data_IF_332072614266
#
_entry.id   IF_332072614266
#
_cell.length_a   1.000
_cell.length_b   1.000
_cell.length_c   1.000
_cell.angle_alpha   90.00
_cell.angle_beta   90.00
_cell.angle_gamma   90.00
#
_symmetry.space_group_name_H-M   'P 1'
#
loop_
_entity.id
_entity.type
_entity.pdbx_description
1 polymer ?
#
# COMPACT_ATOMS: atom_id res chain seq x y z
N UNK A 1 43.89 7.87 16.18
CA UNK A 1 43.55 6.97 15.90
C UNK A 1 42.36 6.80 15.62
N UNK A 2 41.53 7.39 14.00
CA UNK A 2 40.37 7.32 13.40
C UNK A 2 39.81 5.84 13.17
N UNK A 3 38.99 5.43 13.60
CA UNK A 3 38.24 4.74 13.53
C UNK A 3 37.08 4.91 12.41
N UNK A 4 37.50 4.36 11.25
CA UNK A 4 36.38 4.55 9.92
C UNK A 4 35.15 3.86 10.31
N UNK A 5 34.05 4.28 10.72
CA UNK A 5 33.19 3.69 10.97
C UNK A 5 32.28 3.85 9.34
N UNK A 6 32.63 2.94 9.14
CA UNK A 6 31.84 1.74 7.95
C UNK A 6 30.41 1.76 8.29
N UNK A 7 29.36 2.81 8.38
CA UNK A 7 28.09 2.42 8.32
C UNK A 7 27.66 1.50 7.01
N UNK A 8 27.43 0.30 7.76
CA UNK A 8 27.00 -1.14 7.17
C UNK A 8 25.75 -0.08 6.29
N UNK A 9 25.77 -0.46 5.01
CA UNK A 9 24.43 0.67 4.46
C UNK A 9 23.18 -0.80 4.53
N UNK A 10 21.80 0.03 5.55
CA UNK A 10 21.04 -1.22 5.36
C UNK A 10 20.43 -1.31 4.59
N UNK A 11 20.50 -2.73 4.15
CA UNK A 11 19.80 -3.24 2.57
C UNK A 11 17.87 -3.00 2.93
N UNK A 12 17.83 -2.80 2.13
CA UNK A 12 16.29 -1.90 2.32
C UNK A 12 15.55 -2.96 1.60
N UNK A 13 14.62 -4.16 2.83
CA UNK A 13 14.08 -5.27 1.80
C UNK A 13 12.93 -4.70 0.08
N UNK A 14 12.92 -5.85 -0.76
CA UNK A 14 12.17 -5.92 -1.91
C UNK A 14 11.42 -6.76 -1.75
N UNK A 15 10.26 -6.43 -1.83
CA UNK A 15 8.56 -7.52 -1.87
C UNK A 15 8.02 -7.42 -3.67
N UNK A 16 7.09 -8.30 -3.28
CA UNK A 16 6.01 -8.54 -4.44
C UNK A 16 4.49 -8.60 -4.05
N UNK A 17 3.67 -7.72 -4.58
CA UNK A 17 2.37 -7.63 -4.71
C UNK A 17 1.37 -8.76 -5.69
N UNK A 18 0.91 -9.29 -5.52
CA UNK A 18 0.09 -10.83 -6.15
C UNK A 18 -1.04 -9.89 -7.09
N UNK A 19 -0.77 -8.25 -7.07
CA UNK A 19 -1.77 -7.81 -7.52
C UNK A 19 -1.91 -7.77 -9.09
N UNK A 20 -0.70 -8.22 -9.38
CA UNK A 20 -0.45 -8.70 -11.24
C UNK A 20 -1.21 -9.63 -11.80
N UNK A 21 -1.78 -10.79 -10.93
CA UNK A 21 -2.31 -11.88 -11.02
C UNK A 21 -3.79 -11.76 -10.66
N UNK A 22 -4.44 -10.68 -9.68
CA UNK A 22 -5.57 -10.47 -9.36
C UNK A 22 -6.92 -10.95 -10.00
N UNK A 23 -6.49 -10.85 -11.50
CA UNK A 23 -7.58 -11.39 -12.90
C UNK A 23 -7.57 -13.03 -12.59
N UNK A 24 -6.93 -13.57 -12.07
CA UNK A 24 -6.80 -14.77 -12.13
C UNK A 24 -7.30 -15.73 -11.15
N UNK A 25 -7.70 -17.07 -11.44
CA UNK A 25 -7.97 -17.70 -10.30
C UNK A 25 -7.30 -17.89 -8.88
N UNK A 26 -7.88 -18.01 -7.29
CA UNK A 26 -7.11 -18.29 -6.47
C UNK A 26 -6.50 -19.65 -6.73
N UNK A 27 -6.48 -20.24 -7.56
CA UNK A 27 -5.41 -21.51 -7.38
C UNK A 27 -4.15 -21.16 -7.98
N UNK A 28 -4.48 -20.34 -9.22
CA UNK A 28 -3.49 -19.76 -10.15
C UNK A 28 -2.32 -18.82 -8.76
N UNK A 29 -3.10 -17.99 -7.97
CA UNK A 29 -2.10 -17.75 -6.61
C UNK A 29 -1.21 -18.46 -5.94
N UNK A 30 -1.92 -19.23 -5.93
CA UNK A 30 -1.48 -20.25 -4.99
C UNK A 30 -0.12 -20.97 -5.39
N UNK A 31 -0.15 -21.32 -6.77
CA UNK A 31 1.14 -21.67 -7.52
C UNK A 31 1.90 -20.72 -8.09
N UNK A 32 1.87 -19.27 -7.60
CA UNK A 32 2.49 -18.21 -8.23
C UNK A 32 3.31 -18.25 -6.70
N UNK A 33 2.78 -18.43 -5.90
CA UNK A 33 3.36 -17.95 -4.59
C UNK A 33 4.30 -18.98 -4.61
N UNK A 34 4.03 -20.46 -4.42
CA UNK A 34 5.26 -22.05 -4.57
C UNK A 34 6.50 -21.27 -5.26
N UNK A 35 6.42 -20.73 -6.48
CA UNK A 35 7.85 -19.68 -7.42
C UNK A 35 7.98 -18.86 -6.84
N UNK A 36 7.48 -17.78 -6.38
CA UNK A 36 8.23 -16.73 -5.61
C UNK A 36 9.95 -16.58 -5.43
N UNK A 37 10.39 -15.46 -5.47
CA UNK A 37 11.92 -15.55 -5.68
C UNK A 37 12.11 -14.53 -4.14
N UNK A 38 11.06 -14.26 -3.45
CA UNK A 38 11.05 -13.11 -2.79
C UNK A 38 10.52 -13.76 -0.94
N UNK A 39 11.36 -12.91 0.02
CA UNK A 39 11.03 -13.11 1.58
C UNK A 39 8.89 -12.50 1.98
N UNK A 40 9.21 -11.36 1.02
CA UNK A 40 7.86 -10.88 1.61
C UNK A 40 6.95 -10.39 0.31
N UNK A 41 5.60 -10.90 0.79
CA UNK A 41 4.65 -10.97 -0.56
C UNK A 41 3.21 -10.01 0.48
N UNK A 42 2.88 -9.06 -1.02
CA UNK A 42 1.58 -8.60 -0.45
C UNK A 42 0.29 -9.32 -1.27
N UNK A 43 -0.34 -9.45 -0.07
CA UNK A 43 -1.65 -10.27 -0.65
C UNK A 43 -2.48 -8.94 -1.05
N UNK A 44 -3.67 -9.39 -1.66
CA UNK A 44 -5.27 -8.41 -2.26
C UNK A 44 -6.03 -9.23 -2.14
N UNK A 45 -6.83 -8.65 -0.81
CA UNK A 45 -8.54 -9.18 -0.21
C UNK A 45 -9.36 -8.35 -1.03
N UNK A 46 -9.12 -8.76 -2.67
CA UNK A 46 -10.23 -8.09 -3.70
C UNK A 46 -10.85 -9.70 -4.69
N UNK A 47 -11.98 -9.18 -5.23
CA UNK A 47 -12.08 -10.04 -6.45
C UNK A 47 -11.71 -11.87 -6.48
N UNK A 48 -11.22 -12.30 -6.82
CA UNK A 48 -10.80 -13.54 -7.22
C UNK A 48 -10.15 -14.31 -6.04
N UNK A 49 -9.23 -13.32 -5.40
CA UNK A 49 -8.17 -13.42 -4.55
C UNK A 49 -9.18 -13.14 -3.03
N UNK A 50 -10.34 -12.60 -2.84
CA UNK A 50 -10.96 -12.49 -1.60
C UNK A 50 -11.30 -13.09 -0.90
N UNK A 51 -10.28 -13.19 0.72
CA UNK A 51 -9.88 -14.07 1.77
C UNK A 51 -11.25 -14.90 2.33
N UNK A 52 -11.09 -15.74 2.72
CA UNK A 52 -12.03 -16.50 3.92
C UNK A 52 -10.82 -17.49 4.29
N UNK A 53 -11.36 -17.97 5.74
CA UNK A 53 -10.58 -18.70 6.68
C UNK A 53 -10.04 -20.00 5.59
N UNK A 54 -10.60 -20.88 4.72
CA UNK A 54 -9.79 -22.20 4.62
C UNK A 54 -8.93 -21.03 3.44
N UNK A 55 -8.91 -20.34 2.70
CA UNK A 55 -8.08 -19.52 2.09
C UNK A 55 -6.56 -18.95 2.93
N UNK A 56 -6.99 -18.96 4.20
CA UNK A 56 -6.08 -18.09 4.53
C UNK A 56 -5.54 -18.86 5.46
N UNK A 57 -5.75 -20.12 5.60
CA UNK A 57 -4.83 -21.65 6.07
C UNK A 57 -4.32 -21.67 5.54
N UNK A 58 -4.42 -22.15 3.99
CA UNK A 58 -3.98 -22.42 2.52
C UNK A 58 -2.75 -21.84 2.75
N UNK A 59 -3.07 -20.13 2.91
CA UNK A 59 -2.01 -19.62 2.73
C UNK A 59 -0.67 -19.13 3.44
N UNK A 60 -1.27 -19.47 5.06
CA UNK A 60 -0.08 -20.08 6.12
C UNK A 60 0.51 -20.93 5.65
N UNK A 61 -0.05 -22.35 5.32
CA UNK A 61 0.62 -23.29 5.18
C UNK A 61 1.58 -22.98 4.48
N UNK A 62 1.28 -22.38 3.07
CA UNK A 62 2.70 -21.47 2.06
C UNK A 62 3.66 -20.91 2.53
N UNK A 63 3.25 -20.35 3.61
CA UNK A 63 4.32 -19.02 3.96
C UNK A 63 4.89 -19.77 4.58
N UNK A 64 4.74 -20.75 5.89
CA UNK A 64 5.30 -21.47 6.82
C UNK A 64 6.87 -22.63 6.12
N UNK A 65 6.08 -23.22 4.65
CA UNK A 65 6.69 -23.97 3.95
C UNK A 65 7.75 -23.37 2.91
N UNK A 66 7.57 -22.00 2.44
CA UNK A 66 8.70 -21.17 2.01
C UNK A 66 9.50 -19.80 2.39
N UNK A 67 9.15 -19.63 4.00
CA UNK A 67 9.26 -18.41 4.65
C UNK A 67 9.02 -17.35 4.43
N UNK A 68 8.05 -17.01 3.65
CA UNK A 68 7.09 -16.15 2.70
C UNK A 68 6.60 -15.23 4.66
N UNK A 69 6.67 -14.12 4.65
CA UNK A 69 5.86 -13.23 5.34
C UNK A 69 4.84 -12.07 4.45
N UNK A 70 3.88 -11.98 4.80
CA UNK A 70 2.70 -11.36 4.42
C UNK A 70 2.54 -9.88 4.64
N UNK A 71 1.95 -9.28 3.42
CA UNK A 71 1.13 -7.76 4.22
C UNK A 71 -0.10 -8.02 3.04
N UNK A 72 -1.05 -7.38 3.98
CA UNK A 72 -2.69 -7.41 3.15
C UNK A 72 -2.91 -6.20 2.59
N UNK A 73 -3.51 -6.25 1.36
CA UNK A 73 -3.57 -5.02 0.66
C UNK A 73 -5.30 -5.07 0.99
N UNK A 74 -6.18 -4.23 1.45
CA UNK A 74 -7.32 -4.02 2.07
C UNK A 74 -8.32 -4.13 0.30
N UNK A 75 -9.06 -4.44 0.26
CA UNK A 75 -10.62 -4.78 -0.78
C UNK A 75 -10.60 -3.18 -1.15
N UNK A 76 -10.48 -3.00 -2.14
CA UNK A 76 -10.78 -1.61 -2.86
C UNK A 76 -11.23 -1.44 -3.81
N UNK A 77 -11.88 -2.29 -4.43
CA UNK A 77 -12.85 -2.25 -5.57
C UNK A 77 -14.21 -2.16 -4.80
N UNK A 78 -15.08 -0.69 -5.18
CA UNK A 78 -16.32 -0.23 -4.28
C UNK A 78 -16.01 -0.24 -3.35
N UNK A 79 -15.11 -0.13 -3.00
CA UNK A 79 -15.17 0.74 -0.76
C UNK A 79 -14.77 1.93 -1.12
N UNK A 80 -15.89 2.27 -0.69
CA UNK A 80 -15.84 4.34 -0.13
C UNK A 80 -15.63 4.33 0.80
N UNK A 81 -14.86 4.47 1.51
CA UNK A 81 -14.96 5.08 3.13
C UNK A 81 -15.28 6.46 3.68
N UNK A 82 -15.57 7.52 2.43
CA UNK A 82 -16.13 8.43 2.35
C UNK A 82 -17.55 8.55 1.86
N UNK A 83 -18.26 7.37 1.90
CA UNK A 83 -19.54 7.62 0.75
C UNK A 83 -20.43 7.87 1.75
N UNK A 84 -21.51 8.97 1.13
CA UNK A 84 -22.51 10.19 2.21
C UNK A 84 -23.76 9.08 2.89
N UNK A 85 -23.53 8.15 2.29
CA UNK A 85 -24.74 7.00 3.20
C UNK A 85 -24.30 6.21 4.15
N UNK A 86 -24.63 6.59 5.53
CA UNK A 86 -24.11 6.04 6.44
C UNK A 86 -24.29 4.43 6.37
N UNK A 87 -25.58 3.88 5.86
CA UNK A 87 -25.66 2.37 5.65
C UNK A 87 -24.51 1.78 5.10
N UNK A 88 -24.09 2.82 3.68
CA UNK A 88 -23.16 2.02 2.71
C UNK A 88 -21.91 1.89 3.41
N UNK A 89 -21.26 3.53 4.27
CA UNK A 89 -20.45 3.63 5.05
C UNK A 89 -20.04 2.17 6.26
N UNK A 90 -20.88 2.14 6.34
CA UNK A 90 -21.54 0.81 7.30
C UNK A 90 -20.79 -0.18 7.19
N UNK A 91 -21.37 -0.83 6.13
CA UNK A 91 -21.01 -1.65 5.11
C UNK A 91 -19.78 -1.71 5.11
N UNK A 92 -19.24 -1.22 4.35
CA UNK A 92 -17.68 -0.63 4.05
C UNK A 92 -16.80 -1.07 4.96
N UNK A 93 -17.00 -0.24 6.51
CA UNK A 93 -16.06 -0.42 7.48
C UNK A 93 -15.96 -1.93 8.28
N UNK A 94 -17.29 -2.73 7.71
CA UNK A 94 -17.45 -4.33 8.21
C UNK A 94 -16.58 -4.42 7.44
N UNK A 95 -16.54 -4.49 5.96
CA UNK A 95 -16.12 -5.43 5.11
C UNK A 95 -14.37 -5.18 5.97
N UNK A 96 -13.77 -4.05 5.51
CA UNK A 96 -12.19 -3.72 6.00
C UNK A 96 -12.49 -4.43 7.50
N UNK A 97 -13.18 -4.90 8.33
CA UNK A 97 -12.71 -5.31 9.49
C UNK A 97 -12.46 -6.70 9.47
N UNK A 98 -13.59 -7.20 8.52
CA UNK A 98 -13.70 -8.52 8.44
C UNK A 98 -12.35 -8.82 7.34
N UNK A 99 -11.60 -7.93 6.78
CA UNK A 99 -9.73 -8.33 5.74
C UNK A 99 -9.10 -8.07 6.95
N UNK A 100 -9.01 -6.92 8.51
CA UNK A 100 -8.26 -6.93 9.26
C UNK A 100 -8.34 -8.45 10.04
N UNK A 101 -9.33 -9.38 10.24
CA UNK A 101 -9.76 -10.12 10.57
C UNK A 101 -8.44 -11.52 10.51
N UNK A 102 -9.20 -11.69 9.17
CA UNK A 102 -8.34 -12.55 8.44
C UNK A 102 -6.51 -12.15 8.25
N UNK A 103 -6.42 -11.09 7.85
CA UNK A 103 -5.03 -10.17 8.28
C UNK A 103 -4.32 -10.51 9.42
N UNK A 104 -5.53 -10.61 10.55
CA UNK A 104 -4.73 -11.37 11.92
C UNK A 104 -4.72 -12.80 11.79
N UNK A 105 -5.13 -13.55 11.45
CA UNK A 105 -5.34 -15.04 11.35
C UNK A 105 -4.12 -15.01 10.21
N UNK A 106 -4.08 -14.48 9.00
CA UNK A 106 -2.97 -14.79 8.41
C UNK A 106 -1.23 -14.55 9.09
N UNK A 107 -1.35 -13.23 10.42
CA UNK A 107 -0.47 -13.12 11.08
C UNK A 107 0.62 -12.13 9.85
N UNK A 108 -0.58 -11.07 8.72
CA UNK A 108 -0.26 -9.53 8.47
C UNK A 108 0.57 -9.14 9.21
N UNK A 109 2.04 -8.71 9.24
CA UNK A 109 2.67 -7.56 9.51
C UNK A 109 1.79 -6.03 9.04
N UNK A 110 1.29 -6.00 8.56
CA UNK A 110 0.65 -4.57 7.73
C UNK A 110 -0.73 -4.77 7.16
N UNK A 111 -2.02 -3.85 7.10
CA UNK A 111 -3.09 -3.80 6.24
C UNK A 111 -2.43 -2.11 5.52
N UNK A 112 -2.67 -2.21 4.30
CA UNK A 112 -2.79 -1.17 3.61
C UNK A 112 -4.35 -1.11 3.34
N UNK A 113 -4.87 0.02 2.94
CA UNK A 113 -6.19 0.45 2.21
C UNK A 113 -5.81 1.57 1.86
N UNK A 114 -7.27 2.32 1.05
CA UNK A 114 -7.62 3.82 0.14
C UNK A 114 -7.84 4.32 1.20
N UNK A 115 -7.49 5.86 0.82
CA UNK A 115 -8.99 7.47 1.44
C UNK A 115 -9.74 6.66 0.36
N UNK A 116 -11.01 7.56 1.20
CA UNK A 116 -12.25 7.57 0.35
C UNK A 116 -12.55 8.18 -1.08
N UNK A 117 -13.75 8.31 -1.71
CA UNK A 117 -13.85 8.59 -2.76
C UNK A 117 -14.40 9.49 -3.43
N UNK A 118 -14.55 11.06 -3.34
CA UNK A 118 -15.22 12.26 -3.87
C UNK A 118 -16.65 11.50 -5.01
N UNK A 119 -17.88 11.70 -4.30
CA UNK A 119 -19.09 11.16 -5.27
C UNK A 119 -19.35 12.17 -6.01
N UNK A 120 -20.48 12.19 -7.15
CA UNK A 120 -21.33 13.08 -7.57
C UNK A 120 -21.99 13.93 -6.80
N UNK A 121 -22.29 13.13 -5.40
CA UNK A 121 -23.21 14.19 -4.50
C UNK A 121 -22.43 15.31 -3.83
N UNK A 122 -20.59 14.76 -3.48
CA UNK A 122 -20.08 15.58 -2.79
C UNK A 122 -20.06 17.01 -3.07
N UNK A 123 -20.47 17.77 -4.61
CA UNK A 123 -20.83 18.81 -4.71
C UNK A 123 -21.73 19.57 -4.24
N UNK A 124 -23.02 18.81 -3.30
CA UNK A 124 -23.89 19.20 -3.15
C UNK A 124 -24.09 19.78 -1.36
N UNK A 125 -22.67 19.01 -0.57
CA UNK A 125 -22.47 18.75 0.67
C UNK A 125 -20.49 19.15 0.66
N UNK A 126 -20.27 20.57 0.56
CA UNK A 126 -18.92 20.17 0.23
C UNK A 126 -18.04 20.19 1.31
N UNK A 127 -16.71 18.90 1.68
CA UNK A 127 -16.49 19.12 3.06
C UNK A 127 -17.25 17.88 3.38
N UNK A 128 -18.39 17.44 3.32
CA UNK A 128 -18.55 16.52 3.37
C UNK A 128 -17.93 15.30 3.70
N UNK A 129 -17.14 14.66 2.56
CA UNK A 129 -16.60 13.60 1.94
C UNK A 129 -15.42 13.79 2.87
N UNK A 130 -14.54 14.63 2.68
CA UNK A 130 -13.18 14.94 3.75
C UNK A 130 -13.54 14.65 4.98
N UNK A 131 -14.66 15.27 5.78
CA UNK A 131 -15.36 14.87 7.06
C UNK A 131 -15.17 13.25 7.77
N UNK A 132 -16.15 13.15 6.51
CA UNK A 132 -16.43 11.72 6.61
C UNK A 132 -15.32 10.54 6.63
N UNK A 133 -14.12 10.93 5.54
CA UNK A 133 -13.16 10.25 5.23
C UNK A 133 -12.32 10.11 6.98
N UNK A 134 -12.28 11.12 7.92
CA UNK A 134 -11.64 11.06 8.85
C UNK A 134 -11.85 10.36 9.71
N UNK A 135 -13.03 10.61 9.85
CA UNK A 135 -14.15 9.67 10.81
C UNK A 135 -14.01 8.31 10.24
N UNK A 136 -14.32 8.04 9.13
CA UNK A 136 -13.72 6.50 9.41
C UNK A 136 -12.79 5.83 9.17
N UNK A 137 -11.48 6.39 8.95
CA UNK A 137 -9.73 6.39 9.51
C UNK A 137 -10.19 6.13 11.00
N UNK A 138 -10.58 7.11 11.49
CA UNK A 138 -10.34 6.84 13.02
C UNK A 138 -10.89 5.78 13.83
N UNK A 139 -12.14 5.15 12.81
CA UNK A 139 -13.26 4.02 13.26
C UNK A 139 -12.13 2.79 12.44
N UNK A 140 -11.34 2.83 11.90
CA UNK A 140 -10.38 1.90 11.01
C UNK A 140 -8.62 1.81 12.10
N UNK A 141 -8.82 3.06 12.55
CA UNK A 141 -7.72 2.87 13.65
C UNK A 141 -7.91 2.20 15.00
N UNK A 142 -9.35 2.46 15.24
CA UNK A 142 -9.96 1.48 16.75
C UNK A 142 -9.81 0.22 16.95
N UNK A 143 -10.32 -0.14 15.57
CA UNK A 143 -10.29 -1.49 14.92
C UNK A 143 -8.75 -2.37 14.91
N UNK A 144 -8.26 -1.23 14.45
CA UNK A 144 -6.42 -1.87 14.37
C UNK A 144 -6.27 -2.22 15.70
N UNK A 145 -6.65 -1.34 16.59
CA UNK A 145 -6.10 -1.28 17.86
C UNK A 145 -6.33 -2.84 18.55
N UNK A 146 -8.00 -3.23 18.40
CA UNK A 146 -9.09 -3.87 18.84
C UNK A 146 -8.47 -5.69 18.13
N UNK A 147 -8.13 -5.79 16.99
CA UNK A 147 -7.89 -6.52 16.19
C UNK A 147 -6.02 -6.72 16.48
N UNK A 148 -5.25 -5.78 16.74
CA UNK A 148 -3.58 -6.14 16.86
C UNK A 148 -3.20 -5.85 15.27
N UNK A 149 -3.97 -5.58 13.95
CA UNK A 149 -3.13 -5.49 13.16
C UNK A 149 -2.46 -3.89 12.42
N UNK A 150 -1.60 -3.77 12.55
CA UNK A 150 -1.26 -2.51 11.73
C UNK A 150 -1.80 -2.12 10.55
N UNK A 151 -2.23 -1.16 10.31
CA UNK A 151 -3.19 -0.38 9.37
C UNK A 151 -2.18 0.63 8.75
N UNK A 152 -2.23 1.17 7.06
CA UNK A 152 -1.71 2.31 6.64
C UNK A 152 -2.35 2.55 5.49
N UNK A 153 -2.12 4.10 4.94
CA UNK A 153 -2.81 4.28 3.97
C UNK A 153 -2.33 5.43 2.92
N UNK A 154 -2.73 4.55 1.94
CA UNK A 154 -2.08 5.17 0.60
C UNK A 154 -2.11 6.17 -0.11
N UNK A 155 -1.09 6.89 -0.46
CA UNK A 155 -1.77 8.02 -1.71
C UNK A 155 -2.05 7.52 -3.00
N UNK A 156 -3.34 7.62 -3.44
CA UNK A 156 -4.01 7.50 -4.47
C UNK A 156 -3.83 8.51 -5.92
N UNK A 157 -3.98 7.92 -7.03
CA UNK A 157 -3.74 8.61 -8.21
C UNK A 157 -4.43 9.98 -8.79
N UNK A 158 -3.76 10.26 -9.78
CA UNK A 158 -5.00 11.25 -10.25
C UNK A 158 -5.03 10.11 -11.64
N UNK A 159 -6.40 10.70 -12.64
CA UNK A 159 -7.24 11.82 -11.95
C UNK A 159 -8.81 11.44 -11.22
N UNK A 160 -8.36 10.05 -10.41
CA UNK A 160 -9.43 9.77 -9.74
C UNK A 160 -10.15 10.09 -8.75
N UNK A 161 -11.25 10.19 -8.31
CA UNK A 161 -11.90 11.14 -7.25
C UNK A 161 -11.29 10.75 -5.78
N UNK A 162 -10.34 10.19 -5.94
CA UNK A 162 -9.63 10.04 -4.64
C UNK A 162 -9.82 11.29 -3.98
N UNK A 163 -9.15 11.28 -2.40
CA UNK A 163 -9.23 12.22 -1.53
C UNK A 163 -8.00 12.76 -1.02
N UNK A 164 -7.21 11.41 -1.11
CA UNK A 164 -5.57 11.84 -0.72
C UNK A 164 -4.80 11.05 -1.83
N UNK A 165 -4.42 12.46 -2.85
CA UNK A 165 -2.95 12.10 -3.76
C UNK A 165 -2.00 13.30 -3.54
N UNK A 166 -1.80 14.39 -2.81
CA UNK A 166 -0.80 14.89 -2.68
C UNK A 166 -0.18 15.71 -1.53
N UNK A 167 0.95 15.90 -1.29
CA UNK A 167 0.94 16.46 0.10
C UNK A 167 0.43 17.29 1.08
N UNK A 168 -0.01 18.01 0.09
CA UNK A 168 -0.83 19.33 0.71
C UNK A 168 -2.22 19.08 1.33
N UNK A 169 -2.81 17.82 0.56
CA UNK A 169 -4.40 16.68 1.22
C UNK A 169 -3.72 16.25 2.73
N UNK A 170 -2.42 15.49 2.06
CA UNK A 170 -1.78 14.75 3.46
C UNK A 170 -1.44 15.64 4.38
N UNK A 171 -0.92 16.81 4.39
CA UNK A 171 -0.55 17.51 5.31
C UNK A 171 -1.93 17.78 5.98
N UNK A 172 -3.03 18.27 5.56
CA UNK A 172 -3.82 18.67 6.62
C UNK A 172 -4.33 17.58 6.52
N UNK A 173 -4.78 16.24 6.35
CA UNK A 173 -5.19 15.19 6.71
C UNK A 173 -4.64 14.88 7.91
N UNK A 174 -3.50 14.82 8.20
CA UNK A 174 -2.69 14.13 9.03
C UNK A 174 -2.92 14.95 10.23
N UNK A 175 -2.98 16.57 10.09
CA UNK A 175 -2.96 17.65 11.13
C UNK A 175 -4.74 17.31 11.74
N UNK A 176 -5.92 16.97 11.12
CA UNK A 176 -7.21 17.03 11.25
C UNK A 176 -7.27 15.60 11.76
N UNK A 177 -6.35 14.22 11.46
CA UNK A 177 -6.45 13.35 12.38
C UNK A 177 -6.14 13.41 13.57
N UNK A 178 -4.99 14.10 14.31
CA UNK A 178 -4.52 13.55 15.11
C UNK A 178 -4.28 12.81 15.83
N UNK A 179 -3.98 11.87 14.95
CA UNK A 179 -3.77 10.26 15.72
C UNK A 179 -2.46 9.51 14.82
N UNK A 180 -1.85 8.88 15.25
CA UNK A 180 -0.71 8.13 14.51
C UNK A 180 -0.84 7.46 13.47
N UNK A 181 -0.72 7.27 12.16
CA UNK A 181 -1.03 6.39 11.35
C UNK A 181 -0.05 6.66 9.91
N UNK A 182 0.68 5.15 9.52
CA UNK A 182 1.17 4.73 8.46
C UNK A 182 0.56 5.42 7.45
N UNK A 183 2.02 5.93 6.76
CA UNK A 183 1.36 6.28 5.23
C UNK A 183 2.48 4.94 4.50
N UNK A 184 1.65 4.37 3.13
CA UNK A 184 2.23 3.80 2.43
C UNK A 184 2.27 5.08 0.63
N UNK A 185 3.61 4.79 0.35
CA UNK A 185 3.75 5.51 -0.68
C UNK A 185 3.55 4.90 -1.82
N UNK A 186 2.98 5.24 -2.49
CA UNK A 186 2.65 4.71 -3.70
C UNK A 186 3.77 5.58 -4.80
N UNK A 187 4.71 4.86 -5.13
CA UNK A 187 5.87 5.75 -6.16
C UNK A 187 4.91 6.07 -7.70
N UNK A 188 4.31 4.97 -8.27
CA UNK A 188 3.98 5.30 -9.74
C UNK A 188 2.64 6.59 -9.14
N UNK A 189 1.63 6.28 -8.29
CA UNK A 189 0.54 7.54 -8.26
C UNK A 189 1.48 8.53 -7.66
N UNK A 190 2.26 8.60 -7.23
CA UNK A 190 2.70 10.06 -6.67
C UNK A 190 3.59 10.86 -8.06
N UNK A 191 4.67 9.67 -8.88
CA UNK A 191 4.65 10.21 -10.05
C UNK A 191 3.63 11.05 -11.36
N UNK A 192 2.52 10.48 -11.15
CA UNK A 192 1.84 11.27 -12.12
C UNK A 192 1.26 12.79 -12.07
N UNK A 193 1.64 13.01 -10.83
CA UNK A 193 1.74 14.41 -10.37
C UNK A 193 3.26 14.81 -9.91
N UNK A 194 4.03 14.54 -9.62
CA UNK A 194 5.45 14.34 -9.98
C UNK A 194 5.77 14.84 -8.38
N UNK A 195 5.20 14.02 -7.88
CA UNK A 195 5.08 14.82 -5.81
C UNK A 195 5.86 13.53 -5.59
N UNK A 196 6.76 12.85 -6.17
CA UNK A 196 7.29 11.47 -5.28
C UNK A 196 8.31 12.22 -4.26
N UNK A 197 9.44 13.21 -4.61
CA UNK A 197 10.31 13.58 -3.83
C UNK A 197 9.71 14.11 -2.53
N UNK A 198 8.62 15.06 -2.38
CA UNK A 198 7.80 15.84 -2.11
C UNK A 198 7.37 15.36 -0.68
N UNK A 199 6.58 14.22 -1.48
CA UNK A 199 6.13 12.86 -0.36
C UNK A 199 6.85 12.57 1.06
N UNK A 200 8.50 12.42 0.26
CA UNK A 200 9.44 11.85 1.28
C UNK A 200 10.61 12.67 2.14
N UNK A 201 10.53 13.77 1.15
CA UNK A 201 10.61 15.28 2.05
C UNK A 201 9.71 15.36 3.58
N UNK A 202 8.24 15.66 2.71
CA UNK A 202 7.04 15.96 3.95
C UNK A 202 6.92 14.32 4.90
N UNK A 203 7.24 13.74 4.75
CA UNK A 203 6.67 12.64 5.47
C UNK A 203 7.34 10.86 5.61
N UNK A 204 8.36 11.14 5.75
CA UNK A 204 9.54 10.08 5.77
C UNK A 204 9.46 9.48 6.75
N UNK A 205 9.27 10.00 7.46
CA UNK A 205 8.98 9.64 8.93
C UNK A 205 7.83 8.80 9.37
N UNK A 206 6.85 9.00 8.58
CA UNK A 206 5.04 8.34 8.45
C UNK A 206 5.14 7.20 7.50
N UNK A 207 6.14 7.20 6.12
CA UNK A 207 6.32 6.20 5.03
C UNK A 207 6.58 4.90 5.79
N UNK A 208 5.49 4.05 6.15
CA UNK A 208 5.91 2.26 6.57
C UNK A 208 5.94 1.28 5.65
N UNK A 209 5.39 1.67 4.58
CA UNK A 209 5.41 0.99 3.37
C UNK A 209 6.01 1.70 2.14
N UNK A 210 6.23 1.20 0.39
CA UNK A 210 6.29 1.50 -0.26
C UNK A 210 5.65 0.43 -1.62
N UNK A 211 4.71 0.70 -2.23
CA UNK A 211 4.09 0.23 -3.61
C UNK A 211 5.04 0.80 -5.02
N UNK A 212 5.98 0.19 -5.94
CA UNK A 212 6.76 0.13 -6.46
C UNK A 212 6.06 -0.35 -7.85
N UNK A 213 5.76 1.13 -8.83
CA UNK A 213 5.26 0.56 -10.15
C UNK A 213 5.68 1.86 -10.70
N UNK A 214 5.74 1.65 -12.21
CA UNK A 214 6.20 3.15 -13.16
C UNK A 214 5.01 3.13 -14.11
N UNK A 215 5.20 4.19 -14.43
CA UNK A 215 4.25 4.88 -15.60
C UNK A 215 5.15 6.30 -16.44
N UNK A 216 4.23 6.42 -17.20
CA UNK A 216 4.66 7.35 -18.40
C UNK A 216 3.77 8.96 -17.82
N UNK A 217 3.62 9.26 -16.20
CA UNK A 217 3.85 10.35 -15.63
C UNK A 217 2.31 10.88 -16.16
N UNK A 218 1.44 9.84 -16.18
CA UNK A 218 -0.15 10.56 -17.19
C UNK A 218 -1.34 9.69 -16.58
N UNK A 219 -1.60 7.98 -16.30
CA UNK A 219 -1.94 7.49 -16.01
C UNK A 219 -1.14 6.40 -15.20
N UNK A 220 -2.14 5.36 -14.15
CA UNK A 220 -1.73 4.65 -13.67
C UNK A 220 -1.64 3.55 -14.64
N UNK A 221 -0.36 2.90 -14.91
CA UNK A 221 0.04 2.02 -15.54
C UNK A 221 0.46 0.21 -15.33
N UNK A 222 1.20 0.49 -13.82
CA UNK A 222 1.82 -0.10 -13.29
C UNK A 222 2.84 -1.02 -14.28
N UNK A 223 3.12 -0.28 -14.83
CA UNK A 223 4.73 -0.56 -15.63
C UNK A 223 5.47 -1.59 -14.72
N UNK A 224 6.72 -1.77 -15.45
CA UNK A 224 7.98 -2.68 -15.01
C UNK A 224 8.67 -1.40 -14.41
N UNK A 225 9.38 -1.49 -13.17
CA UNK A 225 10.19 -0.92 -12.72
C UNK A 225 11.37 -0.56 -13.82
N UNK A 226 11.60 0.95 -14.11
CA UNK A 226 12.49 1.23 -15.04
C UNK A 226 12.01 1.66 -16.33
N UNK A 227 10.75 1.34 -17.02
CA UNK A 227 10.23 1.23 -17.91
C UNK A 227 9.11 2.03 -18.08
N UNK A 228 9.06 3.46 -17.69
CA UNK A 228 8.33 4.50 -17.21
C UNK A 228 9.38 5.82 -17.02
N UNK A 229 8.36 6.88 -16.37
CA UNK A 229 9.46 8.26 -16.21
C UNK A 229 9.78 8.28 -14.80
N UNK A 230 9.64 7.50 -14.12
CA UNK A 230 9.96 7.29 -12.31
C UNK A 230 11.87 7.79 -12.21
N UNK A 231 12.34 8.38 -11.73
CA UNK A 231 13.60 8.59 -11.24
C UNK A 231 14.13 8.26 -10.17
N UNK A 232 13.94 6.60 -10.76
CA UNK A 232 14.23 5.74 -9.69
C UNK A 232 15.82 5.77 -8.88
N UNK A 233 16.49 6.51 -9.58
CA UNK A 233 17.90 6.45 -8.54
C UNK A 233 17.71 7.33 -7.86
N UNK A 234 16.95 8.91 -8.06
CA UNK A 234 16.43 10.20 -6.87
C UNK A 234 15.84 9.17 -6.07
N UNK A 235 14.78 8.76 -6.30
CA UNK A 235 13.45 7.70 -5.22
C UNK A 235 14.62 7.30 -4.29
N UNK A 236 16.13 6.11 -4.39
CA UNK A 236 16.48 5.70 -3.69
C UNK A 236 17.42 6.56 -2.58
N UNK A 237 17.66 7.42 -3.21
CA UNK A 237 18.50 8.30 -2.63
C UNK A 237 17.71 8.67 -1.66
N UNK A 238 16.42 9.54 -1.94
CA UNK A 238 16.15 10.04 -0.79
C UNK A 238 15.05 9.12 0.20
N UNK A 239 14.65 7.79 0.23
CA UNK A 239 14.05 7.16 0.87
C UNK A 239 15.54 6.63 1.79
N UNK A 240 16.94 6.56 1.51
CA UNK A 240 17.73 6.29 2.18
C UNK A 240 17.89 7.09 3.34
N UNK A 241 17.88 8.48 2.60
CA UNK A 241 18.35 10.12 3.55
C UNK A 241 17.27 10.14 4.28
N UNK A 242 15.94 9.28 4.34
CA UNK A 242 14.97 9.55 4.99
C UNK A 242 14.87 8.66 6.28
N UNK A 243 15.92 7.29 6.10
CA UNK A 243 16.04 6.59 7.07
C UNK A 243 14.81 5.42 7.22
N UNK A 244 14.33 5.41 5.57
CA UNK A 244 13.31 4.13 5.73
C UNK A 244 13.40 2.87 5.74
N UNK A 245 12.90 2.26 6.73
CA UNK A 245 13.28 0.84 7.33
C UNK A 245 12.38 -0.51 6.72
N UNK A 246 10.84 -0.20 6.05
CA UNK A 246 9.87 -0.31 5.84
C UNK A 246 10.26 -1.62 4.39
N UNK A 247 9.18 -1.98 3.91
CA UNK A 247 9.41 -3.15 2.72
C UNK A 247 9.08 -2.02 1.53
N UNK A 248 9.74 -2.36 0.12
CA UNK A 248 9.78 -1.53 -0.73
C UNK A 248 8.62 -2.84 -1.78
N UNK A 249 7.62 -3.01 -1.86
CA UNK A 249 6.43 -3.59 -2.67
C UNK A 249 6.74 -3.32 -3.88
N UNK A 250 6.70 -4.41 -5.17
CA UNK A 250 6.84 -4.19 -6.56
C UNK A 250 5.74 -4.95 -6.76
N UNK A 251 4.70 -3.46 -7.25
CA UNK A 251 3.07 -3.61 -7.82
C UNK A 251 2.92 -3.17 -9.44
N UNK A 252 3.86 -4.12 -10.28
CA UNK A 252 4.26 -3.95 -11.56
C UNK A 252 3.04 -5.31 -12.28
N UNK A 253 2.39 -4.57 -12.90
CA UNK A 253 1.61 -5.47 -13.34
C UNK A 253 2.19 -6.57 -14.97
N UNK A 254 3.54 -6.16 -14.85
CA UNK A 254 4.21 -6.13 -15.95
C UNK A 254 5.91 -6.78 -16.00
N UNK A 255 6.83 -7.67 -16.56
CA UNK A 255 8.36 -7.31 -16.32
C UNK A 255 8.38 -7.92 -15.35
N UNK A 256 7.96 -8.53 -13.98
CA UNK A 256 7.58 -8.53 -12.33
C UNK A 256 9.34 -8.83 -12.12
N UNK A 257 9.88 -9.89 -12.31
CA UNK A 257 11.12 -10.71 -12.30
C UNK A 257 11.88 -9.29 -12.20
N UNK A 258 11.80 -8.46 -13.51
CA UNK A 258 13.03 -7.70 -13.96
C UNK A 258 12.65 -6.61 -12.80
N UNK A 259 11.81 -6.21 -12.73
CA UNK A 259 11.32 -4.66 -11.40
C UNK A 259 11.89 -5.14 -10.27
N UNK A 260 12.15 -6.47 -9.67
CA UNK A 260 12.00 -6.97 -8.29
C UNK A 260 14.16 -6.86 -8.10
N UNK A 261 14.54 -7.46 -9.63
CA UNK A 261 16.14 -7.45 -9.19
C UNK A 261 16.52 -6.09 -9.92
N UNK A 262 15.28 -5.04 -10.63
CA UNK A 262 15.84 -3.64 -10.49
C UNK A 262 15.89 -3.15 -9.00
N UNK A 263 15.10 -3.02 -8.75
CA UNK A 263 15.00 -2.42 -6.99
C UNK A 263 16.00 -3.24 -5.85
N UNK A 264 16.13 -4.63 -6.03
CA UNK A 264 17.09 -4.92 -5.02
C UNK A 264 18.74 -4.76 -5.45
N UNK A 265 19.25 -4.54 -6.68
CA UNK A 265 20.44 -3.71 -6.94
C UNK A 265 20.28 -2.20 -7.04
N UNK A 266 19.21 -1.48 -7.11
CA UNK A 266 19.40 -0.06 -6.68
C UNK A 266 19.14 -0.09 -4.97
N UNK A 267 18.72 -0.99 -4.44
CA UNK A 267 18.60 -0.34 -2.85
C UNK A 267 19.34 -1.16 -1.99
N UNK A 268 20.67 -2.08 -2.17
CA UNK A 268 21.60 -2.96 -2.08
C UNK A 268 22.49 -1.67 -1.39
#
# INVERSE_FOLDING_TARGET
>A
MIVDGVTALVRIPVGLSMLYCLGEPFSSLRRRLQKVAVEHVELVDDGWHALDQKRVMELREIGESKGLTYTLHAPFADINIAAPAQDMRNFVIKRLEESMKLARLLECRLMVFHPGMRTGISSFYPGADWKTNIESVRRLLELSRRHGVEVAIENCPEPFGFLLKNVEQFSQFFNELGENLGLVLDVGHSNISGHTHAFIEAFGEKIVHIHAHDNEGKHDQHLGVGYGTVDWSHFAEDIRKAGFKGIVMVESCSRIEESVDALRKLLT
#
